data_IF_347124209787
#
_entry.id   IF_347124209787
#
_cell.length_a   1.000
_cell.length_b   1.000
_cell.length_c   1.000
_cell.angle_alpha   90.00
_cell.angle_beta   90.00
_cell.angle_gamma   90.00
#
_symmetry.space_group_name_H-M   'P 1'
#
loop_
_entity.id
_entity.type
_entity.pdbx_description
1 polymer ?
#
# COMPACT_ATOMS: atom_id res chain seq x y z
N UNK A 1 -24.65 -3.14 29.14
CA UNK A 1 -25.97 -2.41 29.45
C UNK A 1 -27.09 -2.75 30.24
N UNK A 2 -27.90 -3.45 30.24
CA UNK A 2 -29.44 -3.57 30.53
C UNK A 2 -29.03 -4.19 32.16
N UNK A 3 -27.56 -4.84 32.42
CA UNK A 3 -27.56 -5.57 33.36
C UNK A 3 -27.18 -4.29 34.76
N UNK A 4 -26.53 -3.50 34.12
CA UNK A 4 -26.59 -2.51 35.12
C UNK A 4 -27.10 -1.32 35.21
N UNK A 5 -27.78 -1.35 34.38
CA UNK A 5 -29.48 0.27 34.37
C UNK A 5 -29.78 -0.87 35.86
N UNK A 6 -30.02 -1.80 35.58
CA UNK A 6 -31.03 -2.92 37.10
C UNK A 6 -30.40 -2.50 38.33
N UNK A 7 -29.05 -2.67 38.63
CA UNK A 7 -28.65 -2.91 39.55
C UNK A 7 -28.40 -0.89 40.02
N UNK A 8 -28.27 -0.06 39.46
CA UNK A 8 -28.42 0.92 39.79
C UNK A 8 -29.49 1.98 40.22
N UNK A 9 -30.59 0.99 39.24
CA UNK A 9 -32.55 1.45 39.56
C UNK A 9 -32.90 0.51 41.01
N UNK A 10 -32.31 -0.55 41.46
CA UNK A 10 -32.31 -1.18 42.91
C UNK A 10 -32.04 -0.61 43.77
N UNK A 11 -30.34 -0.22 43.46
CA UNK A 11 -29.58 0.84 44.45
C UNK A 11 -30.65 2.15 44.91
N UNK A 12 -30.56 2.80 43.77
CA UNK A 12 -31.70 4.22 43.60
C UNK A 12 -32.92 3.82 44.67
N UNK A 13 -33.58 2.75 44.18
CA UNK A 13 -35.00 2.21 45.14
C UNK A 13 -34.83 1.71 46.46
N UNK A 14 -33.83 1.07 47.31
CA UNK A 14 -33.02 1.05 48.06
C UNK A 14 -33.09 1.97 48.83
N UNK A 15 -32.06 3.24 48.75
CA UNK A 15 -31.69 4.34 49.23
C UNK A 15 -33.15 5.11 49.31
N UNK A 16 -34.15 5.38 48.15
CA UNK A 16 -35.12 6.25 48.59
C UNK A 16 -35.94 5.38 49.39
N UNK A 17 -36.30 4.38 50.20
CA UNK A 17 -36.80 3.93 50.87
C UNK A 17 -36.36 4.05 52.37
N UNK A 18 -35.21 3.87 52.32
CA UNK A 18 -34.03 3.87 53.23
C UNK A 18 -34.26 5.61 53.94
N UNK A 19 -33.89 6.66 52.78
CA UNK A 19 -34.31 7.80 52.83
C UNK A 19 -35.97 8.35 54.16
N UNK A 20 -36.72 7.64 53.09
CA UNK A 20 -38.59 7.54 53.89
C UNK A 20 -38.26 7.48 54.99
N UNK A 21 -37.83 6.07 54.88
CA UNK A 21 -37.80 5.71 56.86
C UNK A 21 -37.30 6.83 57.46
N UNK A 22 -36.20 7.31 57.17
CA UNK A 22 -35.21 7.79 58.53
C UNK A 22 -35.96 9.56 58.20
N UNK A 23 -36.73 9.83 57.07
CA UNK A 23 -37.47 11.24 57.38
C UNK A 23 -38.80 10.96 58.03
N UNK A 24 -39.63 9.50 58.08
CA UNK A 24 -40.59 9.41 59.01
C UNK A 24 -40.30 9.16 59.84
N UNK A 25 -39.07 8.84 60.41
CA UNK A 25 -38.42 8.64 62.11
C UNK A 25 -38.01 9.78 62.61
N UNK A 26 -37.31 10.48 61.54
CA UNK A 26 -36.44 11.65 62.31
C UNK A 26 -37.89 13.10 63.31
N UNK A 27 -37.45 13.74 63.90
CA UNK A 27 -38.27 14.91 64.30
C UNK A 27 -38.53 15.63 63.45
N UNK A 28 -39.90 16.23 63.60
CA UNK A 28 -39.94 17.53 61.96
C UNK A 28 -39.10 18.55 61.64
N UNK A 29 -38.44 18.58 62.96
CA UNK A 29 -36.88 19.85 62.82
C UNK A 29 -35.71 19.32 61.81
N UNK A 30 -35.40 18.00 61.95
CA UNK A 30 -34.57 17.56 60.76
C UNK A 30 -35.05 17.21 59.60
N UNK A 31 -34.56 18.17 58.55
CA UNK A 31 -34.76 17.37 57.13
C UNK A 31 -33.99 16.37 56.48
N UNK A 32 -33.86 14.97 56.70
CA UNK A 32 -33.43 14.23 55.91
C UNK A 32 -33.75 14.03 54.45
N UNK A 33 -34.32 14.84 53.66
CA UNK A 33 -34.81 15.01 52.83
C UNK A 33 -34.00 15.72 51.84
N UNK A 34 -32.67 16.32 52.39
CA UNK A 34 -31.37 16.42 51.12
C UNK A 34 -30.94 15.26 50.77
N UNK A 35 -30.88 14.18 51.49
CA UNK A 35 -30.94 12.56 50.90
C UNK A 35 -31.32 12.18 49.55
N UNK A 36 -32.68 12.48 49.12
CA UNK A 36 -33.15 12.28 48.30
C UNK A 36 -32.37 12.76 46.69
N UNK A 37 -31.19 13.56 46.90
CA UNK A 37 -30.14 14.10 46.59
C UNK A 37 -30.02 12.54 45.72
N UNK A 38 -29.35 11.74 45.98
CA UNK A 38 -28.36 10.82 45.94
C UNK A 38 -29.39 9.73 44.20
N UNK A 39 -30.64 9.05 45.20
CA UNK A 39 -31.49 8.43 44.64
C UNK A 39 -31.60 9.45 42.95
N UNK A 40 -31.97 10.33 42.89
CA UNK A 40 -32.22 11.38 42.03
C UNK A 40 -30.65 11.57 41.01
N UNK A 41 -29.79 11.87 41.35
CA UNK A 41 -28.21 11.18 40.93
C UNK A 41 -28.17 10.08 40.00
N UNK A 42 -28.44 8.87 40.88
CA UNK A 42 -28.10 7.67 40.32
C UNK A 42 -29.21 7.51 38.97
N UNK A 43 -30.52 7.91 39.29
CA UNK A 43 -31.35 7.43 38.44
C UNK A 43 -30.87 8.47 36.82
N UNK A 44 -30.41 9.66 37.07
CA UNK A 44 -29.34 10.29 35.94
C UNK A 44 -28.87 9.64 35.18
N UNK A 45 -28.41 8.91 35.82
CA UNK A 45 -27.37 7.73 34.96
C UNK A 45 -27.80 7.24 33.77
N UNK A 46 -29.14 6.94 33.89
CA UNK A 46 -29.82 5.91 33.38
C UNK A 46 -30.46 6.66 32.15
N UNK A 47 -30.41 7.57 31.55
CA UNK A 47 -30.77 8.01 30.89
C UNK A 47 -32.38 8.45 30.37
N UNK A 48 -33.25 7.87 31.25
CA UNK A 48 -34.38 7.41 30.84
C UNK A 48 -35.34 9.13 31.45
N UNK A 49 -35.88 10.26 30.88
CA UNK A 49 -36.56 11.07 31.09
C UNK A 49 -37.57 10.94 31.89
N UNK A 50 -38.31 9.84 31.60
CA UNK A 50 -39.86 9.28 32.25
C UNK A 50 -39.40 9.39 33.41
N UNK A 51 -38.38 8.51 34.05
CA UNK A 51 -38.15 7.37 34.90
C UNK A 51 -37.33 8.59 35.91
N UNK A 52 -36.50 9.39 35.65
CA UNK A 52 -36.08 10.51 36.34
C UNK A 52 -37.40 11.21 36.66
N UNK A 53 -38.14 11.73 35.81
CA UNK A 53 -39.32 12.48 36.10
C UNK A 53 -39.92 11.88 37.69
N UNK A 54 -40.21 10.73 37.28
CA UNK A 54 -41.17 9.46 38.05
C UNK A 54 -40.72 9.84 39.59
N UNK A 55 -39.38 9.51 39.48
CA UNK A 55 -38.16 9.20 40.85
C UNK A 55 -38.40 11.07 41.78
N UNK A 56 -38.28 11.57 41.12
CA UNK A 56 -38.13 13.47 41.58
C UNK A 56 -39.70 14.27 42.02
N UNK A 57 -40.57 13.74 41.70
CA UNK A 57 -41.81 13.70 41.59
C UNK A 57 -41.51 12.56 42.99
N UNK A 58 -41.69 11.23 43.18
CA UNK A 58 -41.85 10.83 44.42
C UNK A 58 -41.48 11.09 45.52
N UNK A 59 -39.56 12.03 44.88
CA UNK A 59 -38.59 12.48 46.29
C UNK A 59 -39.47 13.62 46.46
N UNK A 60 -40.05 14.60 45.50
CA UNK A 60 -40.97 16.06 46.47
C UNK A 60 -41.92 15.16 47.17
N UNK A 61 -43.17 14.48 46.86
CA UNK A 61 -44.22 13.56 47.40
C UNK A 61 -43.59 13.49 49.11
N UNK A 62 -42.48 12.30 48.76
CA UNK A 62 -41.54 11.86 50.33
C UNK A 62 -41.56 13.06 51.33
N UNK A 63 -40.99 14.11 50.45
CA UNK A 63 -40.73 15.49 51.12
C UNK A 63 -41.21 15.91 51.82
N UNK A 64 -42.66 16.17 51.07
CA UNK A 64 -44.01 16.89 51.80
C UNK A 64 -44.52 16.05 52.78
N UNK A 65 -44.91 14.74 52.94
CA UNK A 65 -45.29 13.81 53.79
C UNK A 65 -44.74 13.70 55.27
N UNK A 66 -43.21 14.16 55.52
CA UNK A 66 -43.15 14.36 56.64
C UNK A 66 -43.52 15.60 57.61
N UNK A 67 -44.37 16.38 56.86
CA UNK A 67 -45.19 17.58 57.78
C UNK A 67 -46.44 16.82 58.11
N UNK A 68 -47.27 15.58 57.67
CA UNK A 68 -47.82 14.91 58.16
C UNK A 68 -47.38 14.52 60.28
N UNK A 69 -46.69 14.91 60.33
CA UNK A 69 -45.67 14.62 62.01
C UNK A 69 -46.32 15.37 62.48
N UNK A 70 -46.66 15.42 63.38
CA UNK A 70 -47.14 16.10 64.53
C UNK A 70 -45.93 17.79 64.82
N UNK A 71 -46.13 18.48 64.80
CA UNK A 71 -45.21 19.57 64.84
C UNK A 71 -45.73 20.91 66.08
N UNK A 72 -44.76 21.46 66.77
CA UNK A 72 -45.25 21.96 67.72
C UNK A 72 -46.06 23.15 67.13
N UNK A 73 -47.13 24.13 68.15
CA UNK A 73 -47.29 25.01 67.57
C UNK A 73 -46.07 26.61 67.43
N UNK A 74 -46.59 27.03 65.90
CA UNK A 74 -45.54 28.43 65.90
C UNK A 74 -44.63 27.58 64.82
N UNK A 75 -43.94 26.31 64.59
CA UNK A 75 -43.30 25.75 63.57
C UNK A 75 -43.47 25.19 62.57
N UNK A 76 -44.96 25.18 62.13
CA UNK A 76 -45.52 24.42 60.92
C UNK A 76 -44.89 25.39 59.90
N UNK A 77 -45.10 27.04 59.82
CA UNK A 77 -45.02 28.01 58.80
C UNK A 77 -42.95 27.48 58.20
N UNK A 78 -42.18 27.46 59.30
CA UNK A 78 -40.93 26.82 59.09
C UNK A 78 -40.39 25.61 58.65
N UNK A 79 -41.17 24.68 58.89
CA UNK A 79 -41.43 23.14 58.07
C UNK A 79 -41.91 23.38 56.77
N UNK A 80 -42.77 23.94 56.51
CA UNK A 80 -43.65 24.23 55.00
C UNK A 80 -42.60 24.83 53.78
N UNK A 81 -41.81 26.22 54.97
CA UNK A 81 -40.51 26.81 54.14
C UNK A 81 -39.31 25.95 53.88
N UNK A 82 -38.92 25.49 54.59
CA UNK A 82 -37.47 24.44 54.28
C UNK A 82 -37.64 23.41 53.57
N UNK A 83 -39.01 22.23 53.92
CA UNK A 83 -39.42 21.50 52.55
C UNK A 83 -40.06 22.31 51.00
N UNK A 84 -40.11 23.42 51.30
CA UNK A 84 -40.04 23.85 49.43
C UNK A 84 -38.55 24.25 48.90
N UNK A 85 -37.76 24.83 50.03
CA UNK A 85 -36.41 25.04 49.63
C UNK A 85 -36.07 23.51 48.96
N UNK A 86 -35.78 22.40 50.11
CA UNK A 86 -35.42 20.97 49.69
C UNK A 86 -36.07 20.72 47.97
N UNK A 87 -37.41 20.93 48.03
CA UNK A 87 -38.04 20.18 46.59
C UNK A 87 -37.22 21.36 45.42
N UNK A 88 -37.07 22.62 45.67
CA UNK A 88 -36.52 23.54 44.78
C UNK A 88 -34.83 23.17 44.55
N UNK A 89 -34.27 22.55 45.41
CA UNK A 89 -32.69 21.79 45.23
C UNK A 89 -33.01 20.53 44.55
N UNK A 90 -34.42 19.86 44.49
CA UNK A 90 -34.04 18.64 44.10
C UNK A 90 -34.21 18.68 42.70
N UNK A 91 -35.06 19.92 41.90
CA UNK A 91 -35.68 20.39 40.94
C UNK A 91 -34.65 20.62 40.27
N UNK A 92 -33.14 21.45 40.74
CA UNK A 92 -32.20 22.23 40.01
C UNK A 92 -31.44 21.11 39.81
N UNK A 93 -31.04 20.07 40.81
CA UNK A 93 -30.25 18.64 40.51
C UNK A 93 -30.84 17.67 39.81
N UNK A 94 -32.17 17.89 39.65
CA UNK A 94 -32.70 17.09 38.35
C UNK A 94 -32.23 17.41 37.36
N UNK A 95 -32.68 18.85 37.03
CA UNK A 95 -32.51 19.45 35.46
C UNK A 95 -30.78 19.83 35.11
N UNK A 96 -29.98 19.64 36.30
CA UNK A 96 -28.22 20.25 36.27
C UNK A 96 -28.17 18.74 35.47
N UNK A 97 -28.63 17.27 36.39
CA UNK A 97 -28.13 15.84 36.01
C UNK A 97 -28.82 15.27 34.39
N UNK A 98 -30.18 15.66 33.92
CA UNK A 98 -30.20 15.88 32.96
C UNK A 98 -29.71 16.43 31.35
N UNK A 99 -29.44 17.70 31.90
CA UNK A 99 -28.70 18.45 30.99
C UNK A 99 -27.07 18.11 30.70
N UNK A 100 -26.42 17.66 31.79
CA UNK A 100 -25.19 17.14 32.08
C UNK A 100 -24.70 16.12 31.23
N UNK A 101 -25.83 14.77 31.28
CA UNK A 101 -25.72 13.65 29.97
C UNK A 101 -25.88 13.89 29.20
N UNK A 102 -26.77 14.83 28.50
CA UNK A 102 -27.19 15.01 27.36
C UNK A 102 -25.60 15.74 26.67
N UNK A 103 -25.27 16.89 27.59
CA UNK A 103 -24.05 17.28 27.11
C UNK A 103 -22.99 16.44 26.52
N UNK A 104 -22.86 15.50 28.01
CA UNK A 104 -21.64 14.47 27.73
C UNK A 104 -21.92 13.41 26.42
N UNK A 105 -22.97 12.99 26.13
CA UNK A 105 -23.08 12.28 24.95
C UNK A 105 -23.00 12.85 23.86
N UNK A 106 -23.53 14.38 23.67
CA UNK A 106 -23.44 15.43 22.35
C UNK A 106 -21.91 15.39 22.11
N UNK A 107 -20.85 15.66 22.92
CA UNK A 107 -19.31 15.86 23.10
C UNK A 107 -18.85 14.21 22.99
N UNK A 108 -19.22 13.48 23.38
CA UNK A 108 -18.53 12.20 23.05
C UNK A 108 -18.95 11.51 21.09
N UNK A 109 -20.07 11.73 20.64
CA UNK A 109 -20.71 11.53 19.49
C UNK A 109 -20.04 12.40 18.40
N UNK A 110 -19.77 13.83 18.95
CA UNK A 110 -18.71 14.61 18.17
C UNK A 110 -16.90 14.63 18.38
N UNK A 111 -16.61 14.00 18.95
CA UNK A 111 -15.06 13.43 18.68
C UNK A 111 -15.27 12.08 18.48
N UNK A 112 -16.25 11.43 18.59
CA UNK A 112 -16.04 9.98 17.48
C UNK A 112 -16.24 10.55 16.10
N UNK A 113 -17.61 11.41 15.71
CA UNK A 113 -17.05 11.98 14.41
C UNK A 113 -16.14 12.85 13.77
N UNK A 114 -15.43 13.58 14.54
CA UNK A 114 -14.18 13.87 14.14
C UNK A 114 -13.20 13.41 13.78
N UNK A 115 -12.92 11.97 14.75
CA UNK A 115 -11.71 11.21 14.37
C UNK A 115 -12.11 10.36 13.46
N UNK A 116 -13.23 10.22 13.16
CA UNK A 116 -13.53 9.41 11.90
C UNK A 116 -13.62 10.10 10.58
N UNK A 117 -13.39 11.50 10.71
CA UNK A 117 -13.31 12.29 9.72
C UNK A 117 -12.12 12.18 9.01
N UNK A 118 -11.22 12.85 10.16
CA UNK A 118 -9.79 12.70 10.66
C UNK A 118 -9.38 11.81 9.66
N UNK A 119 -9.94 10.44 10.17
CA UNK A 119 -9.13 8.57 9.46
C UNK A 119 -9.52 9.16 7.94
N UNK A 120 -10.56 9.45 7.65
CA UNK A 120 -10.80 9.56 6.28
C UNK A 120 -10.05 10.47 5.27
N UNK A 121 -9.63 11.76 5.57
CA UNK A 121 -8.64 12.65 5.61
C UNK A 121 -7.34 12.34 4.97
N UNK A 122 -6.67 11.61 6.12
CA UNK A 122 -5.59 10.70 6.15
C UNK A 122 -5.53 9.38 5.14
N UNK A 123 -6.41 8.58 5.13
CA UNK A 123 -6.36 8.04 4.17
C UNK A 123 -6.55 8.34 2.78
N UNK A 124 -7.52 9.48 2.07
CA UNK A 124 -7.31 10.37 1.14
C UNK A 124 -6.19 11.38 0.85
N UNK A 125 -5.80 11.84 1.92
CA UNK A 125 -4.45 11.77 1.42
C UNK A 125 -3.20 11.39 0.73
N UNK A 126 -2.83 9.98 1.21
CA UNK A 126 -2.16 9.15 1.13
C UNK A 126 -2.59 8.41 0.04
N UNK A 127 -3.56 8.33 -0.40
CA UNK A 127 -4.30 7.63 -2.17
C UNK A 127 -3.56 9.11 -2.79
N UNK A 128 -3.71 10.07 -2.94
CA UNK A 128 -3.34 11.28 -3.29
C UNK A 128 -1.87 11.19 -3.47
N UNK A 129 -1.16 11.28 -2.51
CA UNK A 129 0.53 11.63 -2.79
C UNK A 129 0.64 10.31 -3.27
N UNK A 130 0.09 8.98 -3.09
CA UNK A 130 0.59 8.01 -4.53
C UNK A 130 0.51 8.55 -5.79
N UNK A 131 -1.20 8.70 -6.11
CA UNK A 131 -0.96 9.24 -7.12
C UNK A 131 -0.51 10.35 -8.37
N UNK A 132 0.31 10.85 -7.18
CA UNK A 132 0.92 12.08 -7.36
C UNK A 132 1.99 11.76 -8.02
N UNK A 133 2.65 10.77 -7.44
CA UNK A 133 3.75 10.14 -7.05
C UNK A 133 4.16 9.27 -8.69
N UNK A 134 2.87 8.63 -9.12
CA UNK A 134 2.56 7.92 -10.35
C UNK A 134 2.53 8.80 -11.58
N UNK A 135 1.34 9.58 -11.66
CA UNK A 135 1.91 11.00 -12.23
C UNK A 135 2.98 11.46 -12.77
N UNK A 136 3.53 12.05 -11.85
CA UNK A 136 5.10 12.67 -11.62
C UNK A 136 6.08 11.39 -12.66
N UNK A 137 6.15 10.03 -12.83
CA UNK A 137 6.73 8.85 -13.24
C UNK A 137 6.23 8.95 -14.94
N UNK A 138 4.66 8.74 -14.71
CA UNK A 138 4.35 8.82 -15.95
C UNK A 138 4.75 10.56 -16.99
N UNK A 139 4.64 11.44 -16.30
CA UNK A 139 5.20 12.55 -17.06
C UNK A 139 6.34 12.03 -17.66
N UNK A 140 7.25 12.07 -16.62
CA UNK A 140 9.06 11.74 -16.71
C UNK A 140 9.30 10.83 -18.23
N UNK A 141 8.47 9.71 -18.22
CA UNK A 141 8.28 9.05 -18.63
C UNK A 141 7.70 9.29 -20.29
N UNK A 142 7.02 10.05 -20.24
CA UNK A 142 6.32 10.40 -21.76
C UNK A 142 7.40 11.64 -22.31
N UNK A 143 8.12 12.44 -21.53
CA UNK A 143 8.90 13.17 -21.78
C UNK A 143 10.23 12.89 -22.57
N UNK A 144 10.43 11.89 -21.56
CA UNK A 144 11.54 11.12 -22.25
C UNK A 144 10.82 10.18 -23.53
N UNK A 145 9.79 9.92 -23.61
CA UNK A 145 9.81 9.44 -24.78
C UNK A 145 9.22 10.14 -25.87
N UNK A 146 8.88 11.45 -26.15
CA UNK A 146 8.49 12.50 -26.98
C UNK A 146 10.06 12.66 -27.50
N UNK A 147 11.08 12.72 -26.40
CA UNK A 147 12.36 13.05 -26.61
C UNK A 147 12.86 12.17 -27.39
N UNK A 148 13.09 10.78 -27.06
CA UNK A 148 13.35 10.06 -27.65
C UNK A 148 13.18 9.56 -29.19
N UNK A 149 11.67 9.85 -29.51
CA UNK A 149 10.72 9.15 -30.69
C UNK A 149 11.51 10.66 -31.51
N UNK A 150 11.54 11.60 -31.04
CA UNK A 150 12.10 12.99 -32.11
C UNK A 150 13.42 12.95 -32.65
N UNK A 151 14.03 12.57 -31.63
CA UNK A 151 15.65 12.29 -31.86
C UNK A 151 16.20 10.76 -32.64
N UNK A 152 15.00 10.06 -32.02
CA UNK A 152 15.13 8.60 -33.38
C UNK A 152 15.09 8.97 -34.12
N UNK A 153 14.09 10.05 -35.15
CA UNK A 153 13.50 10.02 -36.15
C UNK A 153 14.50 10.94 -36.80
N UNK A 154 14.91 12.08 -36.44
CA UNK A 154 15.91 12.76 -36.80
C UNK A 154 17.69 11.99 -36.77
N UNK A 155 17.94 11.29 -35.97
CA UNK A 155 19.24 10.89 -35.98
C UNK A 155 19.12 9.67 -37.25
N UNK A 156 17.87 8.88 -37.05
CA UNK A 156 17.68 7.48 -38.08
C UNK A 156 18.00 7.95 -39.45
N UNK A 157 16.83 8.93 -39.91
CA UNK A 157 17.59 9.63 -41.30
C UNK A 157 18.64 9.75 -41.91
N UNK A 158 19.59 10.68 -41.42
CA UNK A 158 21.13 10.53 -41.81
C UNK A 158 21.92 9.23 -41.66
N UNK A 159 21.34 8.36 -40.61
CA UNK A 159 22.10 6.78 -40.67
C UNK A 159 22.17 5.97 -41.45
N UNK A 160 20.82 6.35 -42.06
CA UNK A 160 20.12 5.65 -42.92
C UNK A 160 20.90 6.10 -43.95
N UNK A 161 21.16 7.27 -44.58
CA UNK A 161 21.90 7.58 -45.74
C UNK A 161 23.33 7.27 -45.58
N UNK A 162 23.77 6.93 -44.53
CA UNK A 162 25.33 7.27 -44.31
C UNK A 162 25.52 6.15 -44.70
N UNK A 163 24.44 4.63 -44.16
CA UNK A 163 24.26 3.37 -44.09
C UNK A 163 24.50 2.89 -46.08
N UNK A 164 23.60 3.55 -46.46
CA UNK A 164 23.65 3.28 -47.67
C UNK A 164 24.86 3.67 -48.62
N UNK A 165 25.50 4.99 -48.40
CA UNK A 165 26.90 5.46 -49.07
C UNK A 165 27.84 4.27 -48.85
N UNK A 166 28.12 4.00 -47.47
CA UNK A 166 28.73 2.30 -47.04
C UNK A 166 28.69 1.38 -47.71
N UNK A 167 27.66 0.67 -48.04
CA UNK A 167 27.18 0.00 -48.71
C UNK A 167 27.96 0.02 -50.54
N UNK A 168 27.03 1.27 -50.68
CA UNK A 168 27.51 1.63 -51.95
C UNK A 168 29.20 1.61 -51.94
N UNK A 169 29.87 2.17 -51.67
CA UNK A 169 31.20 1.68 -51.12
C UNK A 169 31.87 0.30 -51.11
N UNK A 170 31.25 -0.55 -50.41
CA UNK A 170 31.72 -1.50 -50.66
C UNK A 170 31.31 -2.36 -51.71
N UNK A 171 30.83 -2.33 -52.76
CA UNK A 171 30.24 -2.49 -54.40
C UNK A 171 31.59 -1.82 -55.07
N UNK A 172 31.72 -1.05 -54.89
CA UNK A 172 32.56 -0.11 -56.20
C UNK A 172 34.01 -1.06 -56.44
N UNK A 173 33.74 -1.23 -58.07
CA UNK A 173 35.28 -1.53 -58.82
C UNK A 173 36.65 -0.77 -58.20
N UNK A 174 37.50 -1.37 -57.65
CA UNK A 174 38.52 -1.12 -57.08
C UNK A 174 39.37 -0.83 -55.36
N UNK A 175 37.84 -1.10 -55.04
CA UNK A 175 38.07 -1.64 -53.52
C UNK A 175 39.03 -2.13 -53.20
N UNK A 176 40.20 -1.85 -52.11
CA UNK A 176 40.87 -3.16 -51.55
C UNK A 176 40.14 -3.82 -50.92
N UNK A 177 40.89 -5.39 -50.13
CA UNK A 177 40.15 -5.80 -49.00
C UNK A 177 40.36 -5.23 -48.00
N UNK A 178 41.31 -4.24 -47.77
CA UNK A 178 41.23 -3.16 -46.33
C UNK A 178 40.38 -2.68 -46.40
N UNK A 179 40.00 -1.35 -47.35
CA UNK A 179 38.97 -1.00 -47.21
C UNK A 179 37.74 -1.44 -47.13
N UNK A 180 37.69 -2.29 -47.96
CA UNK A 180 36.27 -2.94 -47.64
C UNK A 180 35.96 -3.89 -45.93
N UNK A 181 37.31 -4.30 -45.14
CA UNK A 181 37.58 -4.30 -44.03
C UNK A 181 36.76 -3.24 -42.75
N UNK A 182 37.39 -2.04 -43.33
CA UNK A 182 37.51 -0.88 -42.63
C UNK A 182 35.56 -0.59 -43.08
N UNK A 183 34.64 -0.82 -44.38
CA UNK A 183 33.67 -0.34 -44.60
C UNK A 183 32.37 -1.17 -43.75
N UNK A 184 33.09 -2.74 -43.64
CA UNK A 184 32.40 -3.56 -42.77
C UNK A 184 32.23 -3.03 -41.35
N UNK A 185 33.55 -2.38 -40.45
CA UNK A 185 33.49 -2.15 -39.23
C UNK A 185 32.45 -1.00 -39.34
N UNK A 186 32.28 0.04 -40.44
CA UNK A 186 31.56 1.31 -39.90
C UNK A 186 30.12 0.63 -40.26
N UNK A 187 29.79 -0.42 -41.44
CA UNK A 187 28.06 -0.64 -41.59
C UNK A 187 27.91 -1.37 -40.40
N UNK A 188 28.78 -2.45 -39.31
CA UNK A 188 28.25 -3.09 -37.96
C UNK A 188 28.20 -1.63 -37.38
N UNK A 189 28.71 -0.45 -36.96
CA UNK A 189 28.75 0.24 -36.38
C UNK A 189 27.58 1.49 -36.17
N UNK A 190 27.07 1.67 -37.46
CA UNK A 190 25.96 1.78 -37.84
C UNK A 190 24.74 1.34 -37.78
N UNK A 191 24.89 -0.18 -37.95
CA UNK A 191 23.44 -0.96 -37.62
C UNK A 191 23.62 -0.85 -36.30
N UNK A 192 24.02 -1.00 -35.29
CA UNK A 192 24.18 -0.83 -33.96
C UNK A 192 23.65 0.46 -33.53
N UNK A 193 24.07 1.75 -33.78
CA UNK A 193 23.50 2.79 -33.39
C UNK A 193 22.10 2.62 -33.73
N UNK A 194 21.50 2.28 -34.68
CA UNK A 194 20.12 2.19 -35.60
C UNK A 194 19.66 1.20 -34.64
N UNK A 195 20.01 0.38 -33.73
CA UNK A 195 19.45 -0.96 -32.77
C UNK A 195 19.55 0.02 -31.37
N UNK A 196 20.32 0.67 -30.87
CA UNK A 196 20.31 1.09 -29.84
C UNK A 196 19.14 2.30 -29.95
N UNK A 197 19.12 2.91 -31.16
CA UNK A 197 17.72 4.04 -31.14
C UNK A 197 16.25 2.91 -31.43
N UNK A 198 16.15 1.86 -31.60
CA UNK A 198 15.10 1.45 -31.86
C UNK A 198 15.01 0.72 -30.62
N UNK A 199 15.85 0.32 -29.63
CA UNK A 199 16.21 -0.15 -28.08
C UNK A 199 15.23 0.95 -27.45
N UNK A 200 15.84 2.78 -27.68
CA UNK A 200 14.86 3.42 -26.95
C UNK A 200 13.89 3.90 -27.19
N UNK A 201 13.39 3.65 -28.74
CA UNK A 201 11.93 3.66 -28.81
C UNK A 201 10.62 2.94 -28.59
N UNK A 202 11.13 1.52 -28.45
CA UNK A 202 10.38 0.32 -28.30
C UNK A 202 10.07 0.73 -26.70
N UNK A 203 11.32 0.77 -25.95
CA UNK A 203 10.73 0.98 -24.49
C UNK A 203 9.99 2.51 -23.95
N UNK A 204 9.72 3.38 -25.24
CA UNK A 204 9.11 4.87 -25.00
C UNK A 204 7.72 4.73 -25.60
N UNK A 205 7.16 4.09 -26.14
CA UNK A 205 5.76 4.02 -26.64
C UNK A 205 5.14 2.72 -25.71
N UNK A 206 3.99 4.02 -25.18
CA UNK A 206 3.12 3.28 -24.00
C UNK A 206 2.11 2.26 -24.64
N UNK A 207 2.08 1.41 -25.21
CA UNK A 207 1.55 0.09 -25.33
C UNK A 207 0.97 -0.48 -24.17
N UNK A 208 -0.28 -0.17 -23.78
CA UNK A 208 -0.98 -0.75 -21.98
C UNK A 208 -0.54 -2.16 -22.31
N UNK A 209 0.06 -2.23 -20.92
CA UNK A 209 0.23 -3.59 -20.69
C UNK A 209 -1.25 -4.62 -20.22
N UNK A 210 -1.01 -5.98 -21.34
CA UNK A 210 -2.38 -6.72 -21.01
C UNK A 210 -1.88 -7.44 -20.46
N UNK A 211 -1.72 -7.37 -18.84
CA UNK A 211 -1.63 -8.56 -18.09
C UNK A 211 -2.46 -9.27 -17.85
N UNK A 212 -2.24 -10.49 -17.88
CA UNK A 212 -2.88 -12.33 -17.45
C UNK A 212 -2.59 -13.09 -16.13
N UNK A 213 -3.44 -13.61 -15.66
CA UNK A 213 -2.78 -14.69 -14.99
C UNK A 213 -2.22 -15.94 -15.86
N UNK A 214 -0.67 -16.12 -15.77
CA UNK A 214 0.10 -17.26 -16.53
C UNK A 214 1.06 -18.25 -15.94
N UNK A 215 1.19 -19.21 -16.15
CA UNK A 215 2.71 -20.06 -15.99
C UNK A 215 3.74 -19.26 -16.29
N UNK A 216 4.50 -18.91 -14.89
CA UNK A 216 6.32 -18.71 -15.26
C UNK A 216 7.16 -19.17 -16.44
N UNK A 217 6.75 -20.42 -16.60
CA UNK A 217 7.21 -21.29 -17.44
C UNK A 217 6.95 -20.63 -19.11
N UNK A 218 6.04 -20.27 -19.77
CA UNK A 218 6.01 -19.77 -20.60
C UNK A 218 6.23 -18.45 -20.93
N UNK A 219 7.02 -17.83 -20.20
CA UNK A 219 8.02 -16.44 -20.22
C UNK A 219 9.39 -17.24 -20.33
N UNK A 220 10.16 -17.78 -19.60
CA UNK A 220 11.29 -18.47 -19.20
C UNK A 220 11.75 -19.26 -19.91
N UNK A 221 10.98 -20.24 -20.28
CA UNK A 221 11.56 -21.44 -21.59
C UNK A 221 11.60 -20.50 -23.10
N UNK A 222 10.85 -19.71 -23.39
CA UNK A 222 11.31 -18.79 -24.43
C UNK A 222 12.52 -18.22 -24.68
N UNK A 223 12.48 -17.40 -23.55
CA UNK A 223 13.65 -16.44 -23.43
C UNK A 223 14.72 -17.07 -23.11
N UNK A 224 14.67 -18.03 -22.99
CA UNK A 224 16.14 -19.02 -22.50
C UNK A 224 16.25 -19.89 -23.88
N UNK A 225 15.89 -20.60 -24.66
CA UNK A 225 15.33 -21.11 -25.96
C UNK A 225 16.04 -19.91 -26.49
N UNK A 226 15.88 -18.72 -26.92
CA UNK A 226 16.41 -17.71 -27.36
C UNK A 226 17.79 -17.11 -27.59
N UNK A 227 18.40 -17.17 -25.94
CA UNK A 227 19.27 -16.49 -25.86
C UNK A 227 20.28 -18.12 -25.94
N UNK A 228 20.12 -19.05 -25.64
CA UNK A 228 20.95 -20.67 -25.79
C UNK A 228 21.94 -20.42 -27.16
N UNK A 229 22.10 -19.96 -28.49
CA UNK A 229 22.35 -19.93 -29.63
C UNK A 229 24.21 -18.76 -28.74
N UNK A 230 23.23 -17.77 -28.53
CA UNK A 230 24.50 -16.92 -27.77
C UNK A 230 25.69 -17.10 -26.74
N UNK A 231 24.80 -18.13 -25.66
CA UNK A 231 25.70 -18.52 -24.96
C UNK A 231 26.74 -19.75 -25.21
N UNK A 232 26.02 -20.90 -26.11
CA UNK A 232 26.95 -21.98 -26.67
C UNK A 232 28.25 -21.22 -27.09
N UNK A 233 28.02 -20.20 -28.28
CA UNK A 233 29.14 -19.36 -28.90
C UNK A 233 29.92 -18.65 -27.99
N UNK A 234 29.86 -18.52 -26.68
CA UNK A 234 30.36 -17.83 -25.57
C UNK A 234 31.00 -19.06 -24.63
N UNK A 235 30.86 -20.18 -24.96
CA UNK A 235 30.85 -21.44 -24.40
C UNK A 235 30.40 -21.24 -23.03
N UNK A 236 29.14 -20.96 -22.42
CA UNK A 236 28.67 -20.75 -21.12
C UNK A 236 27.74 -21.53 -21.64
N UNK A 237 27.42 -21.83 -19.98
CA UNK A 237 26.70 -23.20 -19.52
C UNK A 237 25.36 -22.36 -18.87
N UNK A 238 24.30 -22.32 -19.97
CA UNK A 238 22.98 -22.29 -19.26
C UNK A 238 21.48 -22.88 -18.60
N UNK A 239 21.78 -22.83 -17.24
CA UNK A 239 20.32 -23.98 -16.78
C UNK A 239 19.27 -23.41 -16.42
N UNK A 240 18.85 -23.66 -16.61
CA UNK A 240 16.81 -23.32 -16.08
C UNK A 240 16.17 -24.77 -15.22
N UNK A 241 15.99 -24.31 -14.18
CA UNK A 241 15.37 -25.18 -13.01
C UNK A 241 13.87 -24.15 -12.49
N UNK A 242 12.83 -25.06 -12.90
CA UNK A 242 11.69 -24.69 -12.72
C UNK A 242 10.65 -25.48 -12.05
N UNK A 243 10.67 -25.47 -10.76
CA UNK A 243 10.07 -26.22 -9.98
C UNK A 243 8.25 -26.39 -10.36
N UNK A 244 7.61 -28.04 -10.46
CA UNK A 244 6.32 -28.07 -10.74
C UNK A 244 5.40 -27.39 -9.40
N UNK A 245 4.36 -27.31 -10.14
CA UNK A 245 3.51 -26.84 -8.87
C UNK A 245 3.53 -25.10 -8.35
N UNK A 246 4.68 -24.30 -9.52
CA UNK A 246 4.29 -23.05 -9.26
C UNK A 246 3.25 -22.01 -9.48
N UNK A 247 2.79 -20.75 -8.51
CA UNK A 247 1.84 -20.19 -8.52
C UNK A 247 1.66 -19.35 -9.96
N UNK A 248 1.08 -18.97 -10.57
CA UNK A 248 0.88 -18.23 -12.14
C UNK A 248 1.42 -16.61 -11.12
N UNK A 249 1.81 -16.08 -12.29
CA UNK A 249 2.28 -15.08 -12.08
C UNK A 249 1.34 -14.16 -12.53
N UNK A 250 0.60 -12.61 -12.52
CA UNK A 250 0.44 -11.69 -13.11
C UNK A 250 0.93 -10.65 -13.83
N UNK A 251 1.29 -10.93 -15.09
CA UNK A 251 1.70 -10.23 -16.23
C UNK A 251 1.57 -10.24 -16.77
N UNK A 252 1.92 -9.33 -18.15
CA UNK A 252 1.85 -9.26 -19.81
C UNK A 252 3.59 -10.12 -20.15
N UNK A 253 2.69 -11.29 -20.88
CA UNK A 253 3.67 -11.96 -21.44
C UNK A 253 5.17 -11.47 -22.21
N UNK A 254 4.93 -10.78 -22.96
CA UNK A 254 5.72 -10.30 -24.07
C UNK A 254 6.56 -9.16 -23.35
N UNK A 255 6.03 -8.08 -22.67
CA UNK A 255 6.88 -7.57 -21.67
C UNK A 255 8.15 -8.54 -20.59
N UNK A 256 6.83 -9.18 -19.70
CA UNK A 256 8.14 -10.02 -18.40
C UNK A 256 8.91 -10.61 -19.61
N UNK A 257 8.65 -10.94 -20.73
CA UNK A 257 10.10 -12.26 -21.98
C UNK A 257 11.41 -11.25 -22.01
N UNK A 258 10.68 -9.73 -22.79
CA UNK A 258 12.04 -9.23 -22.52
C UNK A 258 12.29 -8.46 -21.76
N UNK A 259 11.67 -8.44 -20.12
CA UNK A 259 13.19 -8.09 -19.06
C UNK A 259 13.85 -9.51 -18.91
N UNK A 260 13.37 -10.74 -19.11
CA UNK A 260 13.91 -11.66 -18.57
C UNK A 260 15.33 -12.01 -20.51
N UNK A 261 15.31 -11.67 -20.98
CA UNK A 261 16.00 -11.84 -22.57
C UNK A 261 17.17 -10.45 -22.04
N UNK A 262 16.48 -9.53 -21.42
CA UNK A 262 17.21 -8.21 -20.90
C UNK A 262 18.57 -8.78 -20.16
N UNK A 263 17.90 -9.60 -18.93
CA UNK A 263 18.60 -10.34 -17.75
C UNK A 263 19.53 -11.11 -18.27
N UNK A 264 19.18 -12.34 -18.76
CA UNK A 264 20.11 -12.79 -19.84
C UNK A 264 21.31 -12.69 -20.73
N UNK A 265 20.50 -11.47 -21.34
CA UNK A 265 21.79 -10.79 -21.98
C UNK A 265 23.21 -9.83 -20.97
N UNK A 266 22.65 -9.28 -20.02
CA UNK A 266 23.50 -8.88 -19.05
C UNK A 266 24.40 -9.81 -18.39
N UNK A 267 23.91 -10.83 -18.23
CA UNK A 267 24.73 -12.44 -17.75
C UNK A 267 25.51 -12.42 -18.43
N UNK A 268 25.35 -13.08 -20.07
CA UNK A 268 25.60 -13.30 -20.93
C UNK A 268 26.91 -12.17 -21.39
N UNK A 269 26.90 -11.31 -21.16
CA UNK A 269 28.26 -10.25 -21.44
C UNK A 269 28.80 -10.28 -20.26
N UNK A 270 28.32 -9.99 -18.89
CA UNK A 270 29.57 -10.36 -17.36
C UNK A 270 29.84 -11.89 -17.37
N UNK A 271 29.88 -12.61 -17.80
CA UNK A 271 30.10 -13.84 -17.86
C UNK A 271 31.70 -14.31 -18.73
N UNK A 272 32.59 -15.07 -17.97
CA UNK A 272 33.43 -15.35 -19.29
C UNK A 272 33.49 -16.54 -19.45
N UNK A 273 33.97 -16.54 -20.88
CA UNK A 273 34.03 -18.28 -21.19
C UNK A 273 34.02 -19.54 -20.19
N UNK A 274 33.59 -20.13 -20.36
CA UNK A 274 33.38 -21.23 -19.62
C UNK A 274 33.07 -21.33 -18.04
N UNK A 275 32.28 -19.84 -17.84
CA UNK A 275 31.69 -19.69 -16.92
C UNK A 275 29.77 -20.46 -17.00
N UNK A 276 29.58 -20.14 -15.98
CA UNK A 276 27.85 -20.67 -16.09
C UNK A 276 26.60 -19.10 -15.84
N UNK A 277 25.75 -19.59 -16.32
CA UNK A 277 24.25 -18.78 -15.73
C UNK A 277 23.39 -19.40 -15.70
N UNK A 278 22.69 -19.25 -14.61
CA UNK A 278 21.71 -20.00 -13.94
C UNK A 278 20.30 -19.13 -13.91
N UNK A 279 18.95 -19.63 -14.18
CA UNK A 279 17.71 -19.54 -14.17
C UNK A 279 16.94 -20.30 -13.09
N UNK A 280 16.61 -19.55 -12.27
CA UNK A 280 15.72 -20.49 -11.09
C UNK A 280 14.60 -19.77 -10.54
N UNK A 281 13.42 -20.61 -10.72
CA UNK A 281 12.20 -20.33 -10.31
C UNK A 281 11.57 -20.69 -9.23
N UNK A 282 11.11 -20.28 -8.26
CA UNK A 282 10.66 -20.36 -6.92
C UNK A 282 9.39 -19.50 -6.51
N UNK A 283 9.02 -20.35 -5.24
CA UNK A 283 7.66 -19.31 -4.74
C UNK A 283 8.18 -19.00 -3.40
N UNK A 284 7.76 -18.20 -2.60
CA UNK A 284 7.39 -17.87 -1.80
C UNK A 284 6.58 -16.73 -0.55
N UNK A 285 6.25 -16.73 0.51
CA UNK A 285 5.72 -15.96 0.95
C UNK A 285 5.98 -14.66 0.80
N UNK A 286 4.83 -13.74 0.44
CA UNK A 286 5.04 -12.56 0.69
C UNK A 286 5.26 -11.67 1.63
N UNK A 287 6.09 -10.60 1.88
CA UNK A 287 6.60 -9.70 2.59
C UNK A 287 5.09 -8.67 2.42
N UNK A 288 5.09 -7.93 3.93
CA UNK A 288 3.88 -6.73 4.10
C UNK A 288 4.18 -6.03 3.30
N UNK A 289 4.66 -5.30 2.41
CA UNK A 289 4.57 -4.58 1.23
C UNK A 289 4.61 -4.94 0.19
N UNK A 290 5.00 -6.69 -0.29
CA UNK A 290 4.43 -7.30 -1.42
C UNK A 290 3.25 -7.76 -1.46
N UNK A 291 2.79 -7.67 -0.76
CA UNK A 291 1.20 -7.76 -0.46
C UNK A 291 0.33 -6.70 -0.61
N UNK A 292 0.81 -5.54 -0.44
CA UNK A 292 0.29 -4.37 -0.30
C UNK A 292 0.10 -3.62 -1.85
N UNK A 293 1.31 -4.16 -2.89
CA UNK A 293 1.54 -3.38 -4.06
C UNK A 293 0.47 -5.15 -4.72
N UNK A 294 1.19 -6.20 -4.57
CA UNK A 294 0.22 -7.14 -5.32
C UNK A 294 -1.45 -6.89 -5.37
N UNK A 295 -2.25 -6.34 -4.04
CA UNK A 295 -3.27 -6.04 -3.79
C UNK A 295 -3.53 -4.99 -4.90
N UNK A 296 -2.80 -3.78 -5.21
CA UNK A 296 -3.09 -2.48 -5.83
C UNK A 296 -2.97 -2.94 -7.49
N UNK A 297 -2.10 -3.59 -7.71
CA UNK A 297 -1.97 -4.03 -8.87
C UNK A 297 -2.70 -5.03 -9.84
N UNK A 298 -2.71 -6.35 -8.65
CA UNK A 298 -3.13 -7.71 -9.57
C UNK A 298 -4.49 -7.79 -8.95
N UNK A 299 -4.90 -6.87 -7.72
CA UNK A 299 -6.18 -7.24 -7.26
C UNK A 299 -6.04 -8.54 -6.52
N UNK A 300 -4.90 -9.30 -6.40
CA UNK A 300 -4.56 -10.50 -5.90
C UNK A 300 -4.40 -10.31 -3.93
N UNK A 301 -5.04 -11.33 -3.43
CA UNK A 301 -5.09 -11.04 -1.93
C UNK A 301 -4.23 -12.64 -1.75
N UNK A 302 -3.54 -12.97 -2.74
CA UNK A 302 -2.65 -14.31 -2.54
C UNK A 302 -1.57 -13.86 -1.22
N UNK A 303 -0.91 -14.36 -0.33
CA UNK A 303 0.21 -14.35 0.23
C UNK A 303 1.43 -15.01 -0.28
N UNK A 304 1.56 -15.32 -1.75
CA UNK A 304 2.71 -15.91 -2.42
C UNK A 304 3.16 -14.80 -3.45
N UNK A 305 4.27 -14.88 -3.54
CA UNK A 305 4.69 -14.07 -4.72
C UNK A 305 5.83 -15.41 -5.34
N UNK A 306 5.90 -15.09 -6.61
CA UNK A 306 7.26 -15.87 -7.65
C UNK A 306 8.23 -15.27 -7.74
N UNK A 307 9.81 -15.72 -7.89
CA UNK A 307 10.88 -15.43 -7.84
C UNK A 307 11.20 -15.93 -8.74
N UNK A 308 12.19 -14.93 -9.73
CA UNK A 308 12.85 -15.63 -11.15
C UNK A 308 14.08 -15.25 -11.15
N UNK A 309 14.78 -15.85 -10.42
CA UNK A 309 16.52 -14.89 -10.39
C UNK A 309 17.51 -15.75 -11.68
N UNK A 310 18.10 -14.28 -11.71
CA UNK A 310 18.90 -15.15 -13.16
C UNK A 310 20.29 -14.70 -12.77
N UNK A 311 20.88 -15.80 -12.21
CA UNK A 311 22.60 -15.93 -11.41
C UNK A 311 23.58 -16.21 -12.28
N UNK A 312 24.90 -15.13 -12.68
CA UNK A 312 25.63 -15.46 -13.36
C UNK A 312 27.03 -15.75 -12.21
N UNK A 313 28.23 -16.10 -12.77
CA UNK A 313 29.10 -16.69 -12.47
C UNK A 313 30.26 -15.27 -13.17
N UNK A 314 29.98 -14.06 -13.43
CA UNK A 314 30.49 -12.87 -14.24
C UNK A 314 31.57 -11.84 -13.06
N UNK A 315 32.15 -10.98 -13.51
CA UNK A 315 32.67 -10.29 -12.48
C UNK A 315 32.46 -9.39 -11.69
N UNK A 316 31.03 -9.31 -11.43
CA UNK A 316 30.31 -8.79 -10.44
C UNK A 316 30.38 -7.38 -10.30
N UNK A 317 29.93 -7.08 -9.16
CA UNK A 317 29.65 -5.22 -9.22
C UNK A 317 30.18 -4.78 -7.45
N UNK A 318 31.07 -3.75 -7.96
CA UNK A 318 30.93 -2.85 -6.50
C UNK A 318 29.66 -2.50 -5.60
N UNK A 319 29.49 -2.35 -4.62
CA UNK A 319 28.35 -1.96 -4.02
C UNK A 319 28.26 -0.23 -4.15
N UNK A 320 28.69 0.08 -4.74
CA UNK A 320 28.47 2.05 -5.32
C UNK A 320 27.75 1.69 -6.67
N UNK A 321 28.44 0.46 -7.31
CA UNK A 321 28.13 0.52 -8.71
C UNK A 321 26.14 0.04 -8.64
N UNK A 322 26.23 -1.26 -7.55
CA UNK A 322 24.63 -1.57 -7.29
C UNK A 322 23.72 -0.79 -7.23
N UNK A 323 24.03 0.29 -6.16
CA UNK A 323 23.17 1.54 -5.80
C UNK A 323 22.59 2.56 -6.75
N UNK A 324 23.34 2.20 -8.00
CA UNK A 324 23.38 3.28 -9.56
C UNK A 324 22.64 1.94 -10.78
N UNK A 325 23.13 0.90 -10.68
CA UNK A 325 22.28 0.03 -11.42
C UNK A 325 21.08 -0.11 -12.31
N UNK A 326 20.38 1.01 -11.40
CA UNK A 326 18.99 0.84 -11.58
C UNK A 326 18.45 2.46 -11.96
N UNK A 327 19.99 3.47 -12.37
CA UNK A 327 20.02 4.69 -12.58
C UNK A 327 19.61 4.36 -14.33
N UNK A 328 18.52 5.58 -15.07
CA UNK A 328 19.22 5.65 -16.19
C UNK A 328 20.49 5.93 -16.99
N UNK A 329 21.25 5.36 -18.13
CA UNK A 329 21.86 5.31 -18.45
C UNK A 329 23.19 4.72 -18.00
N UNK A 330 23.10 4.35 -16.71
CA UNK A 330 24.37 3.92 -15.92
C UNK A 330 24.78 2.69 -16.91
N UNK A 331 26.42 2.70 -16.72
CA UNK A 331 26.79 1.66 -17.24
C UNK A 331 28.10 1.35 -16.99
N UNK A 332 28.95 0.08 -16.73
CA UNK A 332 30.15 -0.04 -16.25
C UNK A 332 30.77 -0.66 -17.61
N UNK A 333 30.03 -0.93 -18.84
CA UNK A 333 30.69 -1.53 -20.05
C UNK A 333 31.13 -0.49 -20.84
N UNK A 334 32.12 -0.61 -21.83
CA UNK A 334 32.73 0.12 -22.47
C UNK A 334 32.27 1.15 -23.09
N UNK A 335 32.20 2.58 -23.94
CA UNK A 335 31.78 3.03 -24.70
C UNK A 335 31.35 2.38 -25.57
N UNK A 336 29.73 2.30 -26.19
CA UNK A 336 28.86 2.05 -27.12
C UNK A 336 29.09 0.16 -27.28
N UNK A 337 29.17 0.00 -25.76
CA UNK A 337 28.71 -1.65 -25.14
C UNK A 337 27.48 -1.82 -24.42
N UNK A 338 26.82 -0.75 -23.99
CA UNK A 338 25.56 -0.47 -22.88
C UNK A 338 25.12 0.49 -23.07
N UNK A 339 23.88 0.71 -23.35
CA UNK A 339 22.65 1.81 -23.13
C UNK A 339 22.87 2.19 -22.03
N UNK A 340 23.03 1.51 -21.11
CA UNK A 340 22.79 1.84 -19.79
C UNK A 340 21.15 1.56 -19.39
N UNK A 341 20.35 1.34 -20.25
CA UNK A 341 18.77 1.57 -20.04
C UNK A 341 18.58 -0.11 -19.60
N UNK A 342 18.78 -1.12 -19.80
CA UNK A 342 18.26 -2.06 -19.89
C UNK A 342 17.66 -2.44 -18.37
N UNK A 343 18.64 -2.44 -17.30
CA UNK A 343 17.99 -2.61 -15.85
C UNK A 343 17.19 -1.61 -15.39
N UNK A 344 17.24 -0.32 -15.89
CA UNK A 344 16.47 0.71 -15.85
C UNK A 344 14.40 0.03 -16.07
N UNK A 345 14.63 0.20 -17.26
CA UNK A 345 13.30 -0.76 -17.60
C UNK A 345 12.96 -1.95 -17.24
N UNK A 346 13.60 -2.70 -16.92
CA UNK A 346 13.20 -3.64 -16.47
C UNK A 346 12.68 -3.70 -15.22
N UNK A 347 13.35 -2.99 -14.47
CA UNK A 347 12.50 -2.51 -12.90
C UNK A 347 11.14 -1.94 -13.28
N UNK A 348 10.94 -0.68 -14.03
CA UNK A 348 9.85 -0.17 -14.17
C UNK A 348 8.85 -1.35 -14.88
N UNK A 349 9.36 -2.15 -16.09
CA UNK A 349 8.26 -3.09 -16.34
C UNK A 349 7.86 -3.85 -15.11
N UNK A 350 8.52 -4.11 -13.88
CA UNK A 350 8.05 -5.09 -13.03
C UNK A 350 7.64 -4.86 -12.07
N UNK A 351 8.12 -3.66 -11.34
CA UNK A 351 7.24 -2.37 -10.86
C UNK A 351 5.64 -2.46 -11.41
N UNK A 352 5.35 -1.84 -12.88
CA UNK A 352 4.05 -1.93 -13.61
C UNK A 352 3.31 -3.23 -13.57
N UNK A 353 4.15 -4.22 -13.29
CA UNK A 353 3.20 -5.35 -12.86
C UNK A 353 2.86 -5.89 -11.31
N UNK A 354 3.23 -4.57 -10.56
CA UNK A 354 3.03 -4.72 -9.22
C UNK A 354 4.58 -5.99 -8.15
N UNK A 355 5.17 -6.26 -8.75
CA UNK A 355 6.45 -6.77 -8.57
C UNK A 355 7.62 -5.85 -8.06
N UNK A 356 8.68 -6.17 -8.30
CA UNK A 356 9.74 -6.18 -7.87
C UNK A 356 11.44 -6.87 -7.76
N UNK A 357 12.14 -5.53 -8.67
CA UNK A 357 13.20 -6.43 -9.05
C UNK A 357 14.46 -5.62 -7.52
N UNK A 358 15.24 -7.08 -7.50
CA UNK A 358 16.60 -6.72 -6.53
C UNK A 358 17.55 -7.31 -7.28
N UNK A 359 18.98 -6.86 -7.19
CA UNK A 359 20.13 -7.08 -7.34
C UNK A 359 21.29 -7.44 -6.25
N UNK A 360 22.36 -8.54 -6.43
CA UNK A 360 23.54 -9.19 -5.30
C UNK A 360 24.50 -8.90 -6.41
N UNK A 361 25.52 -8.87 -5.65
CA UNK A 361 26.89 -8.41 -6.84
C UNK A 361 27.96 -8.66 -5.82
N UNK A 362 28.71 -9.31 -6.03
CA UNK A 362 30.23 -9.42 -5.52
C UNK A 362 31.23 -9.60 -6.50
N UNK A 363 31.94 -8.56 -6.61
CA UNK A 363 33.21 -8.52 -6.90
C UNK A 363 34.04 -10.41 -7.36
N UNK A 364 34.08 -10.73 -8.63
CA UNK A 364 34.87 -11.94 -8.99
C UNK A 364 33.87 -13.34 -8.42
N UNK A 365 32.78 -12.72 -8.17
CA UNK A 365 31.47 -13.65 -7.85
C UNK A 365 30.58 -14.49 -8.66
N UNK A 366 30.28 -13.01 -9.10
CA UNK A 366 29.23 -12.68 -10.10
C UNK A 366 28.21 -12.33 -9.68
N UNK A 367 27.32 -12.16 -10.13
CA UNK A 367 25.68 -11.28 -9.90
C UNK A 367 24.31 -11.81 -9.70
N UNK A 368 22.99 -11.86 -8.76
CA UNK A 368 22.41 -12.62 -9.08
C UNK A 368 21.34 -11.38 -9.31
N UNK A 369 20.50 -11.33 -10.54
CA UNK A 369 19.33 -10.46 -10.29
C UNK A 369 18.02 -11.10 -10.37
N UNK A 370 16.87 -10.63 -9.13
CA UNK A 370 16.15 -11.60 -8.86
C UNK A 370 14.79 -10.73 -9.11
N UNK A 371 14.08 -11.17 -10.02
CA UNK A 371 12.39 -10.38 -10.26
C UNK A 371 11.41 -11.40 -9.40
N UNK A 372 10.89 -10.44 -8.78
CA UNK A 372 8.88 -11.24 -7.70
C UNK A 372 8.10 -10.65 -8.27
N UNK A 373 7.38 -11.37 -8.16
CA UNK A 373 5.82 -10.76 -8.87
C UNK A 373 4.66 -11.45 -8.43
N UNK A 374 3.49 -10.69 -8.26
CA UNK A 374 2.27 -11.57 -7.49
C UNK A 374 1.93 -12.66 -7.90
N UNK A 375 1.92 -13.61 -6.61
CA UNK A 375 1.54 -14.97 -7.42
C UNK A 375 0.45 -15.28 -7.13
N UNK A 376 -0.58 -16.58 -7.75
CA UNK A 376 -1.38 -17.20 -7.02
C UNK A 376 -2.01 -18.45 -8.04
N UNK A 377 -2.05 -19.37 -6.69
CA UNK A 377 -2.03 -21.08 -6.61
C UNK A 377 -3.01 -21.40 -7.98
N UNK A 378 -4.27 -20.38 -8.06
CA UNK A 378 -5.45 -20.98 -8.86
C UNK A 378 -5.61 -19.89 -9.43
N UNK A 379 -6.68 -19.83 -10.66
CA UNK A 379 -6.85 -18.75 -11.67
C UNK A 379 -7.97 -18.76 -11.01
N UNK A 380 -8.39 -17.53 -11.07
CA UNK A 380 -10.03 -17.14 -10.67
C UNK A 380 -10.88 -17.18 -11.64
N UNK A 381 -11.87 -18.12 -10.96
CA UNK A 381 -13.06 -18.65 -11.80
C UNK A 381 -13.63 -17.05 -12.19
N UNK A 382 -13.24 -15.88 -12.36
CA UNK A 382 -14.16 -14.71 -12.47
C UNK A 382 -13.24 -13.59 -13.58
N UNK A 383 -12.55 -14.44 -14.39
CA UNK A 383 -11.32 -13.41 -15.60
C UNK A 383 -11.48 -13.52 -16.87
N UNK A 384 -13.43 -13.94 -17.27
CA UNK A 384 -13.88 -13.46 -19.04
C UNK A 384 -14.28 -11.90 -19.05
#
# INVERSE_FOLDING_TARGET
MLKQHRIVLAIAGALFVAIVILEMAAPANIVGAYGFVLPILLVATVRNRALMLVTVVACIVATYMGLMQPTKPGRFQAAVINRSVVAGVLLVVAYIGMTWEERKAREEAARAALAQETENLLKANTQLVDAKDQLNRSERLAAVGQLVASVAHEVGTPLHSIAWHVQALAEEPGVTPEMKKRVTVIDEQLTRVVRIIQDLLSSTRPRQPEPAWLPVEQVISPAAVLMEPAFHAKEISLAVEIPEGLPLVWADAEKLHQVLVNLLANALAATPPHGAVRVVAGARVASPDELDRGRQVAQSMSPLVVTIAVRDTGCGMPQADMQKAFEPFFTTKAVGKGTGLGLFLSRETVLAHGGSLSLDSEMGRGTTVTVTLPGLKTKPVHAT
#
